data_IF_637377845963
#
_entry.id   IF_637377845963
#
_cell.length_a   1.000
_cell.length_b   1.000
_cell.length_c   1.000
_cell.angle_alpha   90.00
_cell.angle_beta   90.00
_cell.angle_gamma   90.00
#
_symmetry.space_group_name_H-M   'P 1'
#
loop_
_entity.id
_entity.type
_entity.pdbx_description
1 polymer ?
#
# COMPACT_ATOMS: atom_id res chain seq x y z
N UNK A 1 67.00 -12.22 -23.30
CA UNK A 1 65.98 -12.95 -23.06
C UNK A 1 65.39 -12.45 -21.40
N UNK A 2 66.91 -11.73 -20.67
CA UNK A 2 66.37 -11.85 -19.75
C UNK A 2 65.62 -10.53 -19.12
N UNK A 3 66.12 -9.17 -19.88
CA UNK A 3 65.73 -8.18 -19.75
C UNK A 3 64.58 -8.04 -20.29
N UNK A 4 63.73 -9.06 -21.17
CA UNK A 4 62.48 -8.68 -21.48
C UNK A 4 60.93 -9.44 -20.83
N UNK A 5 61.92 -10.35 -20.00
CA UNK A 5 61.10 -11.16 -19.18
C UNK A 5 60.41 -10.05 -17.79
N UNK A 6 61.65 -9.15 -17.37
CA UNK A 6 61.23 -8.31 -16.05
C UNK A 6 60.43 -7.02 -16.50
N UNK A 7 60.73 -6.45 -17.88
CA UNK A 7 59.80 -5.59 -18.17
C UNK A 7 58.25 -6.20 -18.71
N UNK A 8 57.88 -7.38 -19.31
CA UNK A 8 56.96 -8.15 -19.54
C UNK A 8 55.96 -8.61 -18.09
N UNK A 9 56.63 -9.04 -16.94
CA UNK A 9 56.34 -9.23 -15.42
C UNK A 9 55.66 -7.65 -14.90
N UNK A 10 56.12 -6.56 -15.16
CA UNK A 10 56.27 -5.18 -14.89
C UNK A 10 55.08 -4.62 -15.64
N UNK A 11 54.71 -4.36 -16.91
CA UNK A 11 54.17 -3.98 -17.61
C UNK A 11 52.32 -5.16 -16.88
N UNK A 12 52.59 -6.21 -16.48
CA UNK A 12 51.32 -7.10 -16.07
C UNK A 12 50.89 -6.97 -14.94
N UNK A 13 52.36 -6.56 -13.79
CA UNK A 13 51.46 -6.14 -12.80
C UNK A 13 50.79 -4.71 -12.31
N UNK A 14 51.51 -3.72 -13.27
CA UNK A 14 50.72 -2.28 -13.47
C UNK A 14 49.22 -2.70 -13.69
N UNK A 15 49.14 -3.72 -15.07
CA UNK A 15 47.54 -3.71 -15.52
C UNK A 15 46.77 -4.45 -14.61
N UNK A 16 47.40 -5.14 -13.83
CA UNK A 16 46.42 -5.69 -12.74
C UNK A 16 46.33 -5.14 -11.50
N UNK A 17 47.17 -4.06 -11.06
CA UNK A 17 47.22 -3.36 -10.42
C UNK A 17 45.85 -1.87 -10.64
N UNK A 18 45.72 -1.98 -11.43
CA UNK A 18 44.40 -0.83 -11.76
C UNK A 18 42.77 -1.84 -11.66
N UNK A 19 42.78 -3.32 -11.80
CA UNK A 19 41.80 -3.74 -11.50
C UNK A 19 41.35 -3.76 -10.58
N UNK A 20 40.43 -2.56 -9.73
CA UNK A 20 39.48 -2.23 -9.02
C UNK A 20 38.82 -3.46 -9.25
N UNK A 21 37.96 -4.82 -8.40
CA UNK A 21 36.72 -5.30 -8.87
C UNK A 21 35.76 -3.64 -8.65
N UNK A 22 34.62 -3.84 -9.45
CA UNK A 22 33.81 -2.84 -9.33
C UNK A 22 32.81 -2.79 -7.96
N UNK A 23 32.91 -2.25 -7.20
CA UNK A 23 31.95 -1.74 -6.01
C UNK A 23 30.61 -2.83 -6.11
N UNK A 24 30.39 -3.89 -5.71
CA UNK A 24 29.32 -4.20 -6.13
C UNK A 24 27.92 -3.49 -5.15
N UNK A 25 27.62 -2.61 -5.74
CA UNK A 25 26.63 -2.09 -5.65
C UNK A 25 25.53 -3.06 -5.28
N UNK A 26 25.28 -3.02 -3.84
CA UNK A 26 24.18 -4.02 -3.15
C UNK A 26 22.87 -2.98 -2.91
N UNK A 27 21.95 -2.79 -4.22
CA UNK A 27 20.97 -1.99 -4.36
C UNK A 27 19.78 -2.72 -3.62
N UNK A 28 20.18 -2.47 -2.31
CA UNK A 28 18.85 -2.65 -1.12
C UNK A 28 17.63 -1.83 -1.62
N UNK A 29 17.61 -2.99 -2.46
CA UNK A 29 15.81 -2.76 -3.21
C UNK A 29 14.89 -1.89 -2.22
N UNK A 30 14.58 -2.71 -1.00
CA UNK A 30 14.01 -2.16 -0.12
C UNK A 30 13.89 -0.69 0.49
N UNK A 31 15.17 -0.57 0.56
CA UNK A 31 15.38 0.67 1.14
C UNK A 31 14.84 1.88 -0.07
N UNK A 32 15.06 1.79 -1.25
CA UNK A 32 15.07 2.56 -2.59
C UNK A 32 13.73 2.44 -3.11
N UNK A 33 13.05 1.47 -2.62
CA UNK A 33 11.12 1.39 -2.44
C UNK A 33 10.75 2.97 -1.47
N UNK A 34 10.95 2.55 -0.11
CA UNK A 34 10.90 3.82 0.85
C UNK A 34 11.09 5.07 0.10
N UNK A 35 12.55 5.16 -0.26
CA UNK A 35 12.76 6.70 -1.16
C UNK A 35 11.71 7.16 -1.96
N UNK A 36 11.44 5.92 -2.72
CA UNK A 36 10.72 6.30 -4.05
C UNK A 36 9.02 6.71 -3.60
N UNK A 37 8.58 5.66 -1.87
CA UNK A 37 7.15 6.18 -1.65
C UNK A 37 7.39 7.66 -1.12
N UNK A 38 8.05 7.92 -0.20
CA UNK A 38 8.75 9.64 0.40
C UNK A 38 8.79 10.54 -0.85
N UNK A 39 9.19 9.98 -1.86
CA UNK A 39 9.39 11.40 -2.80
C UNK A 39 7.83 11.15 -3.54
N UNK A 40 7.01 9.98 -3.85
CA UNK A 40 5.62 9.79 -3.78
C UNK A 40 4.48 10.81 -3.07
N UNK A 41 4.62 10.45 -1.89
CA UNK A 41 4.15 11.58 -0.98
C UNK A 41 4.62 12.92 -0.82
N UNK A 42 5.36 13.39 -1.07
CA UNK A 42 5.95 14.64 -1.50
C UNK A 42 5.37 15.01 -2.34
N UNK A 43 4.86 14.66 -3.68
CA UNK A 43 4.19 15.36 -4.57
C UNK A 43 2.58 15.15 -4.18
N UNK A 44 2.46 14.15 -3.69
CA UNK A 44 1.28 14.10 -2.85
C UNK A 44 1.00 15.74 -2.23
N UNK A 45 1.93 16.52 -1.55
CA UNK A 45 1.57 17.38 -1.01
C UNK A 45 1.47 18.64 -1.47
N UNK A 46 2.49 18.37 -2.54
CA UNK A 46 2.19 19.47 -3.74
C UNK A 46 0.71 19.36 -4.82
N UNK A 47 0.09 18.39 -4.80
CA UNK A 47 -0.88 18.47 -5.11
C UNK A 47 -0.77 17.51 -7.04
N UNK A 48 0.58 17.20 -6.88
CA UNK A 48 0.92 16.44 -8.02
C UNK A 48 1.07 15.44 -8.30
N UNK A 49 -0.49 14.80 -8.43
CA UNK A 49 -0.89 13.27 -8.20
C UNK A 49 -0.09 12.35 -8.96
N UNK A 50 0.10 12.89 -10.82
CA UNK A 50 0.50 11.95 -11.78
C UNK A 50 2.20 11.96 -11.24
N UNK A 51 2.72 12.80 -10.86
CA UNK A 51 4.22 12.17 -10.48
C UNK A 51 4.33 11.64 -9.37
N UNK A 52 3.24 11.94 -8.60
CA UNK A 52 3.33 10.63 -7.53
C UNK A 52 2.91 9.15 -7.93
N UNK A 53 1.97 9.18 -8.62
CA UNK A 53 2.09 7.90 -9.34
C UNK A 53 3.01 6.72 -10.15
N UNK A 54 4.02 7.93 -10.31
CA UNK A 54 5.43 7.35 -11.01
C UNK A 54 6.26 6.38 -9.95
N UNK A 55 6.24 7.53 -8.92
CA UNK A 55 7.01 7.19 -8.06
C UNK A 55 6.52 6.09 -6.79
N UNK A 56 5.02 5.91 -6.11
CA UNK A 56 4.93 4.65 -6.10
C UNK A 56 4.65 3.20 -6.77
N UNK A 57 4.65 3.53 -8.59
CA UNK A 57 4.82 2.24 -8.95
C UNK A 57 6.37 1.86 -9.14
N UNK A 58 7.48 2.87 -8.72
CA UNK A 58 8.87 2.43 -9.04
C UNK A 58 8.75 1.98 -7.28
N UNK A 59 8.49 2.67 -5.98
CA UNK A 59 8.21 1.73 -5.03
C UNK A 59 7.74 0.41 -4.56
N UNK A 60 6.83 -0.11 -5.64
CA UNK A 60 6.38 -1.58 -5.69
C UNK A 60 7.06 -2.18 -6.70
N UNK A 61 7.79 -1.55 -7.80
CA UNK A 61 8.37 -2.41 -8.35
C UNK A 61 9.80 -3.02 -7.72
N UNK A 62 10.17 -2.25 -6.91
CA UNK A 62 11.15 -2.79 -6.23
C UNK A 62 10.94 -2.90 -4.95
N UNK A 63 9.60 -3.62 -4.54
CA UNK A 63 9.34 -4.18 -3.40
C UNK A 63 7.90 -5.13 -3.47
N UNK A 64 7.69 -5.71 -4.96
CA UNK A 64 6.43 -6.11 -4.67
C UNK A 64 5.41 -6.28 -3.90
N UNK A 65 5.92 -7.86 -3.31
CA UNK A 65 5.28 -8.85 -2.50
C UNK A 65 6.14 -8.62 -0.83
N UNK A 66 6.17 -7.56 -0.53
CA UNK A 66 6.39 -7.45 0.64
C UNK A 66 5.24 -6.72 1.47
N UNK A 67 4.86 -6.81 2.50
CA UNK A 67 3.85 -6.30 3.94
C UNK A 67 4.29 -4.85 3.94
N UNK A 68 5.18 -4.16 3.38
CA UNK A 68 5.62 -3.29 3.48
C UNK A 68 5.03 -2.03 1.76
N UNK A 69 4.64 -3.44 0.88
CA UNK A 69 4.04 -2.35 -0.37
C UNK A 69 2.57 -2.29 -0.23
N UNK A 70 1.82 -2.88 0.84
CA UNK A 70 1.09 -2.26 0.99
C UNK A 70 0.81 -1.07 0.96
N UNK A 71 1.24 -0.31 1.66
CA UNK A 71 1.42 0.88 1.94
C UNK A 71 1.34 1.85 0.79
N UNK A 72 2.64 1.41 -0.13
CA UNK A 72 2.89 2.00 -1.50
C UNK A 72 1.41 1.73 -2.81
N UNK A 73 0.74 0.16 -2.01
CA UNK A 73 -0.84 0.45 -3.18
C UNK A 73 -1.57 1.36 -2.44
N UNK A 74 -1.68 2.00 -1.28
CA UNK A 74 -2.65 2.34 -0.77
C UNK A 74 -2.73 3.81 -1.17
N UNK A 75 -1.08 4.31 -1.53
CA UNK A 75 -0.55 6.08 -1.49
C UNK A 75 -1.19 5.65 -3.27
N UNK A 76 -0.89 4.84 -4.09
CA UNK A 76 -1.21 4.40 -5.31
C UNK A 76 -2.52 4.55 -5.42
N UNK A 77 -3.48 4.11 -5.19
CA UNK A 77 -4.93 4.25 -5.17
C UNK A 77 -5.52 5.56 -4.94
N UNK A 78 -5.10 6.14 -3.95
CA UNK A 78 -5.59 7.47 -3.32
C UNK A 78 -4.68 8.04 -4.51
N UNK A 79 -3.53 7.98 -5.06
CA UNK A 79 -3.46 9.16 -6.18
C UNK A 79 -4.17 8.90 -7.34
N UNK A 80 -5.09 7.95 -7.58
CA UNK A 80 -5.88 7.11 -8.34
C UNK A 80 -7.43 7.76 -8.27
N UNK A 81 -7.90 8.14 -6.61
CA UNK A 81 -9.22 8.81 -6.89
C UNK A 81 -9.07 9.99 -6.99
N UNK A 82 -7.78 10.51 -6.85
CA UNK A 82 -7.48 12.09 -7.07
C UNK A 82 -7.98 12.32 -8.32
N UNK A 83 -6.92 11.55 -9.12
CA UNK A 83 -6.91 11.44 -10.38
C UNK A 83 -8.24 11.49 -11.54
N UNK A 84 -9.45 10.50 -10.94
CA UNK A 84 -10.56 10.80 -11.52
C UNK A 84 -10.65 9.02 -12.03
N UNK A 85 -9.80 8.17 -11.73
CA UNK A 85 -9.42 7.03 -12.05
C UNK A 85 -9.90 5.60 -10.94
N UNK A 86 -10.92 5.22 -10.60
CA UNK A 86 -11.54 4.45 -9.20
C UNK A 86 -11.60 3.30 -9.76
N UNK A 87 -11.36 3.36 -10.68
CA UNK A 87 -10.90 1.53 -10.91
C UNK A 87 -9.78 1.03 -11.10
N UNK A 88 -8.86 2.10 -11.27
CA UNK A 88 -7.29 2.33 -11.19
C UNK A 88 -7.17 2.01 -9.38
N UNK A 89 -7.99 2.97 -8.89
CA UNK A 89 -7.70 2.88 -7.22
C UNK A 89 -8.13 2.00 -6.51
N UNK A 90 -9.46 0.98 -7.08
CA UNK A 90 -9.74 -0.37 -6.25
C UNK A 90 -8.96 -1.62 -6.68
N UNK A 91 -8.59 -1.73 -7.39
CA UNK A 91 -7.53 -2.56 -7.93
C UNK A 91 -6.51 -2.41 -6.99
N UNK A 92 -5.68 -1.31 -6.71
CA UNK A 92 -4.84 -0.74 -5.58
C UNK A 92 -5.18 -1.21 -4.09
N UNK A 93 -6.14 -0.42 -3.64
CA UNK A 93 -6.94 -1.05 -2.45
C UNK A 93 -6.70 -2.12 -2.18
N UNK A 94 -7.24 -3.31 -2.74
CA UNK A 94 -7.67 -4.13 -2.67
C UNK A 94 -6.18 -5.10 -2.70
N UNK A 95 -5.40 -4.91 -3.66
CA UNK A 95 -3.93 -5.31 -3.45
C UNK A 95 -2.98 -4.70 -2.13
N UNK A 96 -3.52 -3.87 -1.69
CA UNK A 96 -3.10 -3.32 -0.03
C UNK A 96 -3.56 -3.66 0.73
N UNK A 97 -5.08 -4.58 0.76
CA UNK A 97 -5.73 -5.46 1.91
C UNK A 97 -5.02 -6.85 1.82
N UNK A 98 -4.68 -7.56 0.66
CA UNK A 98 -3.76 -8.61 0.02
C UNK A 98 -2.97 -8.76 0.79
N UNK A 99 -1.95 -7.57 0.74
CA UNK A 99 -0.57 -7.25 1.51
C UNK A 99 -0.37 -7.50 2.88
N UNK A 100 -1.60 -6.86 3.71
CA UNK A 100 -2.12 -6.54 4.77
C UNK A 100 -2.72 -5.85 4.85
N UNK A 101 -4.01 -6.97 5.78
CA UNK A 101 -5.13 -6.35 5.58
C UNK A 101 -5.60 -5.80 7.02
N UNK A 102 -4.87 -6.05 7.99
CA UNK A 102 -5.50 -5.81 9.53
C UNK A 102 -5.12 -3.60 9.29
N UNK A 103 -5.15 -2.99 8.59
CA UNK A 103 -4.88 -1.66 8.25
C UNK A 103 -6.70 -1.20 8.24
N UNK A 104 -7.23 -0.53 8.85
CA UNK A 104 -8.52 -0.02 8.63
C UNK A 104 -8.52 0.91 7.41
N UNK A 105 -7.73 1.95 7.75
CA UNK A 105 -7.35 2.98 6.22
C UNK A 105 -8.05 2.50 4.79
N UNK A 106 -7.03 1.24 4.96
CA UNK A 106 -7.38 0.51 3.30
C UNK A 106 -8.66 -0.10 3.14
N UNK A 107 -9.25 -0.06 4.45
CA UNK A 107 -11.34 -0.57 4.07
C UNK A 107 -11.91 1.01 3.91
N UNK A 108 -11.29 1.75 4.60
CA UNK A 108 -12.49 2.92 4.34
C UNK A 108 -11.87 3.52 2.82
N UNK A 109 -10.52 3.59 2.24
CA UNK A 109 -10.44 3.76 1.20
C UNK A 109 -10.90 2.91 0.05
N UNK A 110 -11.13 1.90 0.44
CA UNK A 110 -11.97 0.73 -0.62
C UNK A 110 -13.22 0.64 -0.49
N UNK A 111 -13.52 1.26 0.43
CA UNK A 111 -15.37 1.49 0.71
C UNK A 111 -15.73 2.63 -0.08
N UNK A 112 -14.91 3.90 -0.24
CA UNK A 112 -15.22 5.38 -1.00
C UNK A 112 -15.02 4.52 -2.13
N UNK A 113 -14.16 4.13 -2.42
CA UNK A 113 -13.72 3.67 -4.01
C UNK A 113 -15.03 3.00 -4.55
N UNK A 114 -15.60 1.84 -3.83
CA UNK A 114 -16.93 1.31 -4.51
C UNK A 114 -17.84 1.74 -4.18
N UNK A 115 -18.47 2.53 -3.60
CA UNK A 115 -19.52 4.04 -3.64
C UNK A 115 -19.46 4.61 -4.75
N UNK A 116 -18.27 5.18 -5.08
CA UNK A 116 -17.92 5.85 -5.99
C UNK A 116 -18.17 4.99 -7.37
N UNK A 117 -17.96 3.74 -7.51
CA UNK A 117 -18.50 2.73 -8.65
C UNK A 117 -19.33 2.66 -8.61
N UNK A 118 -20.76 2.87 -7.71
CA UNK A 118 -21.74 2.27 -7.79
C UNK A 118 -21.70 0.82 -6.91
N UNK A 119 -20.22 0.18 -6.72
CA UNK A 119 -20.64 -1.50 -6.21
C UNK A 119 -21.23 -2.12 -4.86
N UNK A 120 -21.23 -0.18 -3.96
CA UNK A 120 -21.62 -0.74 -2.23
C UNK A 120 -22.52 -1.68 -2.21
N UNK A 121 -23.57 -1.66 -3.39
CA UNK A 121 -24.58 -2.79 -2.86
C UNK A 121 -24.23 -3.76 -2.95
N UNK A 122 -23.30 -4.45 -4.13
CA UNK A 122 -22.99 -5.67 -4.79
C UNK A 122 -21.76 -6.34 -3.54
N UNK A 123 -21.34 -5.43 -2.75
CA UNK A 123 -19.59 -5.38 -1.83
C UNK A 123 -20.94 -5.81 -0.45
N UNK A 124 -21.71 -5.29 -0.38
CA UNK A 124 -22.19 -5.49 0.92
C UNK A 124 -22.94 -7.00 1.00
N UNK A 125 -23.78 -7.74 0.21
CA UNK A 125 -24.14 -8.83 -0.53
C UNK A 125 -23.32 -9.48 -0.32
N UNK A 126 -22.19 -9.76 -0.95
CA UNK A 126 -21.04 -10.70 -1.31
C UNK A 126 -20.69 -10.55 0.35
N UNK A 127 -20.46 -9.95 1.04
CA UNK A 127 -19.42 -9.98 2.69
C UNK A 127 -20.39 -10.46 3.81
N UNK A 128 -22.21 -11.13 3.33
CA UNK A 128 -22.76 -11.74 4.39
C UNK A 128 -22.40 -13.03 4.14
N UNK A 129 -22.21 -13.80 2.90
CA UNK A 129 -21.55 -15.19 2.54
C UNK A 129 -19.99 -15.45 2.58
N UNK A 130 -19.37 -14.04 3.19
CA UNK A 130 -17.72 -14.48 3.29
C UNK A 130 -17.81 -14.57 4.92
N UNK A 131 -17.08 -15.76 5.03
CA UNK A 131 -16.55 -16.46 6.75
C UNK A 131 -15.57 -15.03 7.08
N UNK A 132 -14.84 -14.65 6.58
CA UNK A 132 -13.87 -13.24 7.11
C UNK A 132 -14.50 -12.56 7.65
N UNK A 133 -14.05 -12.02 9.29
CA UNK A 133 -14.80 -11.44 10.03
C UNK A 133 -14.36 -10.13 9.54
N UNK A 134 -13.17 -9.78 8.97
CA UNK A 134 -13.03 -8.94 8.23
C UNK A 134 -13.82 -7.97 6.76
N UNK A 135 -14.82 -8.95 6.62
CA UNK A 135 -15.81 -8.79 5.89
C UNK A 135 -16.79 -7.75 5.89
N UNK A 136 -16.74 -7.85 7.47
CA UNK A 136 -17.84 -6.98 8.44
C UNK A 136 -17.27 -5.29 8.08
N UNK A 137 -15.75 -5.12 8.40
CA UNK A 137 -15.70 -3.87 8.56
C UNK A 137 -15.97 -3.22 7.39
N UNK A 138 -15.47 -3.96 6.01
CA UNK A 138 -15.79 -3.46 4.78
C UNK A 138 -16.93 -2.98 4.88
N UNK A 139 -18.14 -3.69 5.10
CA UNK A 139 -19.56 -4.05 5.45
C UNK A 139 -20.06 -2.86 6.03
N UNK A 140 -19.90 -2.72 7.12
CA UNK A 140 -19.89 -1.20 8.12
C UNK A 140 -19.41 -0.03 7.10
N UNK A 141 -18.35 -0.04 6.97
CA UNK A 141 -17.82 1.06 6.24
C UNK A 141 -19.01 1.58 4.63
N UNK A 142 -19.32 0.52 4.05
CA UNK A 142 -19.97 0.76 2.86
C UNK A 142 -21.54 1.30 3.41
N UNK A 143 -22.35 0.50 4.26
CA UNK A 143 -23.46 1.18 5.02
C UNK A 143 -23.06 2.50 5.20
N UNK A 144 -22.02 3.12 6.05
CA UNK A 144 -21.81 4.12 6.25
C UNK A 144 -22.05 5.25 4.92
N UNK A 145 -21.02 5.14 4.21
CA UNK A 145 -21.16 5.45 2.85
C UNK A 145 -22.49 6.09 2.41
N UNK A 146 -23.49 4.78 2.27
CA UNK A 146 -24.73 4.85 1.81
C UNK A 146 -25.70 5.62 2.50
N UNK A 147 -25.32 6.00 3.96
CA UNK A 147 -26.33 6.99 4.85
C UNK A 147 -27.27 6.12 6.13
N UNK A 148 -26.92 4.84 5.78
CA UNK A 148 -27.28 4.12 6.99
C UNK A 148 -26.44 3.42 7.84
N UNK A 149 -26.28 4.90 8.66
CA UNK A 149 -25.45 4.68 10.07
C UNK A 149 -25.55 3.97 11.05
N UNK A 150 -26.94 4.23 11.50
CA UNK A 150 -27.53 2.92 12.49
C UNK A 150 -26.43 1.31 12.12
N UNK A 151 -27.31 1.00 11.29
CA UNK A 151 -26.96 -0.34 10.98
C UNK A 151 -25.01 -0.22 10.69
N UNK A 152 -24.60 0.16 10.43
CA UNK A 152 -23.19 0.70 10.32
C UNK A 152 -22.38 0.39 10.99
N UNK A 153 -22.99 0.90 12.39
CA UNK A 153 -22.59 0.55 13.83
C UNK A 153 -22.90 -0.34 14.39
N UNK A 154 -23.83 -0.92 14.38
CA UNK A 154 -24.35 -2.30 14.90
C UNK A 154 -23.27 -2.88 14.09
N UNK A 155 -23.29 -3.24 13.15
CA UNK A 155 -22.29 -4.45 12.34
C UNK A 155 -20.43 -4.04 12.65
N UNK A 156 -20.02 -2.67 12.61
CA UNK A 156 -18.82 -2.52 13.54
C UNK A 156 -18.19 -2.95 14.80
N UNK A 157 -19.57 -2.87 15.41
CA UNK A 157 -19.18 -3.23 17.03
C UNK A 157 -19.72 -4.77 17.29
N UNK A 158 -20.66 -5.42 16.61
CA UNK A 158 -20.26 -6.92 15.91
C UNK A 158 -19.20 -7.22 15.88
N UNK A 159 -18.66 -6.86 15.01
CA UNK A 159 -16.67 -6.96 14.85
C UNK A 159 -15.87 -6.77 15.43
N UNK A 160 -16.03 -5.91 16.33
CA UNK A 160 -15.13 -5.65 17.61
C UNK A 160 -16.08 -6.69 18.56
N UNK A 161 -16.80 -6.86 19.10
CA UNK A 161 -16.91 -8.47 20.33
C UNK A 161 -16.58 -9.28 19.60
N UNK A 162 -16.66 -9.55 18.17
CA UNK A 162 -15.96 -11.19 17.57
C UNK A 162 -14.40 -10.86 17.70
N UNK A 163 -14.10 -9.70 17.32
CA UNK A 163 -12.67 -10.35 17.11
C UNK A 163 -11.96 -8.51 18.07
N UNK A 164 -12.24 -9.03 19.25
CA UNK A 164 -11.75 -7.78 20.38
C UNK A 164 -10.05 -7.42 20.26
N UNK A 165 -9.46 -8.51 19.85
CA UNK A 165 -7.75 -8.15 20.34
C UNK A 165 -6.86 -8.65 18.72
N UNK A 166 -7.41 -7.82 17.52
CA UNK A 166 -7.44 -7.92 16.42
C UNK A 166 -6.68 -6.22 16.44
N UNK A 167 -5.58 -5.85 15.78
CA UNK A 167 -5.04 -4.75 15.77
C UNK A 167 -5.86 -3.48 15.36
N UNK A 168 -6.51 -3.94 14.49
CA UNK A 168 -7.85 -3.23 13.46
C UNK A 168 -8.84 -2.56 14.55
N UNK A 169 -9.35 -3.82 15.40
CA UNK A 169 -10.20 -3.32 16.33
C UNK A 169 -10.79 -2.33 17.26
N UNK A 170 -9.14 -1.78 17.80
CA UNK A 170 -9.02 -0.90 18.33
C UNK A 170 -9.32 0.82 17.08
N UNK A 171 -9.05 0.85 15.95
CA UNK A 171 -9.16 1.71 15.13
C UNK A 171 -10.66 1.84 15.13
N UNK A 172 -11.56 0.88 15.11
CA UNK A 172 -12.83 0.03 14.17
C UNK A 172 -13.57 0.88 16.14
N UNK A 173 -13.53 0.21 16.71
CA UNK A 173 -13.62 1.40 18.15
C UNK A 173 -13.54 2.71 18.20
N UNK A 174 -12.69 3.41 17.95
CA UNK A 174 -12.51 4.70 17.55
C UNK A 174 -13.08 5.22 16.77
N UNK A 175 -13.89 4.71 15.91
CA UNK A 175 -14.21 5.26 14.57
C UNK A 175 -16.22 5.02 14.80
N UNK A 176 -16.17 4.39 15.33
CA UNK A 176 -17.92 3.40 16.19
C UNK A 176 -18.13 4.84 16.82
N UNK A 177 -17.10 6.01 17.75
CA UNK A 177 -17.19 6.84 18.96
C UNK A 177 -17.79 7.87 17.30
N UNK A 178 -16.75 8.01 16.57
CA UNK A 178 -16.70 9.04 15.78
C UNK A 178 -18.16 9.14 15.13
N UNK A 179 -18.43 7.96 14.58
CA UNK A 179 -20.04 7.26 14.10
C UNK A 179 -21.39 8.39 15.00
N UNK A 180 -21.13 7.62 16.20
CA UNK A 180 -22.34 7.73 16.91
C UNK A 180 -22.54 9.99 17.46
N UNK A 181 -21.09 10.65 17.64
CA UNK A 181 -20.65 11.71 17.56
C UNK A 181 -21.43 12.88 16.42
N UNK A 182 -21.97 11.81 15.54
CA UNK A 182 -22.50 12.41 14.08
C UNK A 182 -24.16 12.63 14.13
N UNK A 183 -24.55 11.52 15.28
CA UNK A 183 -26.15 11.61 14.97
C UNK A 183 -26.78 11.80 16.35
#
# INVERSE_FOLDING_TARGET
MKKYAITFLLLCSVLLSGYRKPEEYVIESQQNAYLHNNMGLMYIQERAYYPATQEFKIAISLAPDVQASAVFYNNLGECYMKLGQPDMARDCFERALRQFSLNFRYYKNLAECYYQLGLADDQIQRSYSDSNPLGMVLRGLLLEQKGDISEAITVLDEFVAKEPDLIISSAVRQYIKELISKI
#
